data_IF_519099478914
#
_entry.id   IF_519099478914
#
_cell.length_a   1.000
_cell.length_b   1.000
_cell.length_c   1.000
_cell.angle_alpha   90.00
_cell.angle_beta   90.00
_cell.angle_gamma   90.00
#
_symmetry.space_group_name_H-M   'P 1'
#
loop_
_entity.id
_entity.type
_entity.pdbx_description
1 polymer ?
#
# COMPACT_ATOMS: atom_id res chain seq x y z
N UNK A 1 -7.90 22.50 -9.72
CA UNK A 1 -6.54 22.61 -10.88
C UNK A 1 -5.66 23.07 -9.79
N UNK A 2 -5.09 21.59 -9.57
CA UNK A 2 -3.73 21.40 -8.34
C UNK A 2 -2.46 21.66 -8.75
N UNK A 3 -2.15 23.32 -8.50
CA UNK A 3 -1.14 23.97 -8.24
C UNK A 3 0.02 23.08 -7.52
N UNK A 4 0.09 21.35 -7.77
CA UNK A 4 1.29 21.69 -7.77
C UNK A 4 2.46 21.79 -8.54
N UNK A 5 3.61 22.77 -8.04
CA UNK A 5 4.35 23.34 -8.82
C UNK A 5 4.95 21.73 -9.91
N UNK A 6 5.45 21.96 -11.17
CA UNK A 6 5.95 20.87 -11.62
C UNK A 6 7.02 20.51 -11.12
N UNK A 7 7.73 21.36 -9.91
CA UNK A 7 9.05 21.19 -9.95
C UNK A 7 8.71 19.87 -8.21
N UNK A 8 7.73 20.23 -7.85
CA UNK A 8 7.42 19.28 -6.48
C UNK A 8 6.79 17.75 -6.67
N UNK A 9 5.98 17.44 -8.36
CA UNK A 9 6.03 16.49 -8.84
C UNK A 9 7.13 15.76 -9.46
N UNK A 10 8.07 16.49 -10.06
CA UNK A 10 9.07 15.92 -9.96
C UNK A 10 10.07 15.62 -9.12
N UNK A 11 10.21 16.03 -7.81
CA UNK A 11 11.12 15.88 -7.05
C UNK A 11 9.98 14.49 -6.65
N UNK A 12 8.85 13.78 -6.64
CA UNK A 12 8.63 12.85 -5.66
C UNK A 12 8.69 12.08 -7.29
N UNK A 13 8.16 12.29 -8.05
CA UNK A 13 8.63 11.10 -9.09
C UNK A 13 10.44 10.74 -8.84
N UNK A 14 11.37 11.58 -8.78
CA UNK A 14 12.58 10.76 -8.27
C UNK A 14 12.84 10.20 -6.76
N UNK A 15 12.12 10.57 -6.77
CA UNK A 15 11.93 9.02 -5.35
C UNK A 15 10.92 8.07 -5.30
N UNK A 16 10.07 7.93 -6.56
CA UNK A 16 9.29 6.67 -6.92
C UNK A 16 10.75 5.45 -6.83
N UNK A 17 10.72 4.88 -6.60
CA UNK A 17 10.87 3.55 -7.41
C UNK A 17 10.34 2.33 -7.94
N UNK A 18 10.51 1.76 -9.46
CA UNK A 18 9.10 1.20 -9.74
C UNK A 18 10.51 -0.15 -8.97
N UNK A 19 9.45 -0.95 -8.51
CA UNK A 19 9.42 -3.13 -8.00
C UNK A 19 8.77 -3.45 -9.39
N UNK A 20 9.19 -4.79 -9.68
CA UNK A 20 8.79 -5.85 -10.39
C UNK A 20 8.66 -7.00 -9.72
N UNK A 21 7.40 -7.88 -9.30
CA UNK A 21 7.19 -8.98 -9.15
C UNK A 21 7.10 -10.00 -9.55
N UNK A 22 7.32 -11.07 -9.88
CA UNK A 22 6.84 -12.59 -10.33
C UNK A 22 5.95 -13.43 -10.10
N UNK A 23 4.66 -13.35 -10.59
CA UNK A 23 3.97 -14.22 -10.07
C UNK A 23 4.36 -14.93 -8.89
N UNK A 24 3.65 -15.20 -7.61
CA UNK A 24 4.77 -16.13 -6.91
C UNK A 24 5.33 -15.64 -5.52
N UNK A 25 5.58 -14.35 -5.53
CA UNK A 25 6.72 -13.84 -5.40
C UNK A 25 6.44 -13.55 -4.01
N UNK A 26 6.87 -12.72 -2.87
CA UNK A 26 6.85 -12.20 -1.37
C UNK A 26 7.39 -11.01 -0.92
N UNK A 27 6.60 -9.85 -1.14
CA UNK A 27 7.07 -8.69 -1.51
C UNK A 27 7.17 -8.03 0.10
N UNK A 28 6.36 -8.60 0.93
CA UNK A 28 6.51 -8.65 2.68
C UNK A 28 6.07 -9.46 2.91
N UNK A 29 7.47 -9.83 4.33
CA UNK A 29 6.44 -11.27 5.53
C UNK A 29 6.27 -10.57 6.07
N UNK A 30 5.40 -11.05 7.36
CA UNK A 30 4.48 -11.14 8.53
C UNK A 30 6.15 -10.36 9.79
N UNK A 31 5.74 -9.11 10.16
CA UNK A 31 7.05 -8.96 11.17
C UNK A 31 7.93 -8.30 10.65
N UNK A 32 7.72 -7.90 9.23
CA UNK A 32 8.87 -6.80 8.41
C UNK A 32 8.25 -5.46 9.10
N UNK A 33 9.23 -4.46 8.89
CA UNK A 33 8.83 -3.35 8.95
C UNK A 33 8.89 -2.60 7.99
N UNK A 34 7.90 -1.62 7.97
CA UNK A 34 6.80 -1.07 6.96
C UNK A 34 7.68 0.21 6.45
N UNK A 35 8.65 0.09 5.99
CA UNK A 35 9.06 1.39 6.21
C UNK A 35 9.01 2.57 4.42
N UNK A 36 7.81 2.17 3.70
CA UNK A 36 7.55 2.33 2.58
C UNK A 36 6.25 2.34 2.14
N UNK A 37 5.96 2.98 1.08
CA UNK A 37 4.44 2.71 0.72
C UNK A 37 4.31 2.41 -0.61
N UNK A 38 3.53 1.31 -1.26
CA UNK A 38 3.46 1.28 -2.33
C UNK A 38 2.06 1.44 -2.77
N UNK A 39 2.20 1.38 -4.15
CA UNK A 39 0.95 1.80 -5.29
C UNK A 39 1.23 0.68 -6.35
N UNK A 40 0.36 0.03 -6.65
CA UNK A 40 -0.26 -1.39 -7.68
C UNK A 40 -0.46 -0.16 -8.85
N UNK A 41 0.49 -0.92 -10.04
CA UNK A 41 0.30 0.04 -11.51
C UNK A 41 -0.28 -0.88 -12.43
N UNK A 42 -0.11 -2.14 -11.88
CA UNK A 42 -0.45 -3.26 -12.63
C UNK A 42 -0.37 -4.87 -12.18
N UNK A 43 -0.82 -5.77 -12.20
CA UNK A 43 -1.23 -6.80 -11.96
C UNK A 43 -2.30 -6.88 -10.45
N UNK A 44 -2.26 -7.89 -9.82
CA UNK A 44 -2.61 -8.06 -8.13
C UNK A 44 -1.84 -9.41 -7.63
N UNK A 45 -2.59 -8.92 -6.07
CA UNK A 45 -1.54 -9.43 -4.94
C UNK A 45 -2.77 -9.38 -4.05
N UNK A 46 -2.22 -10.58 -3.08
CA UNK A 46 -2.89 -10.97 -2.01
C UNK A 46 -2.26 -10.57 -1.06
N UNK A 47 -3.20 -10.64 0.17
CA UNK A 47 -2.72 -11.02 1.25
C UNK A 47 -2.83 -11.68 2.51
N UNK A 48 -2.62 -12.37 2.77
CA UNK A 48 -1.76 -13.51 3.65
C UNK A 48 -1.78 -13.30 4.84
N UNK A 49 -2.83 -13.84 5.64
CA UNK A 49 -2.80 -13.46 7.66
C UNK A 49 -2.64 -15.11 7.76
N UNK A 50 -2.01 -15.60 8.80
CA UNK A 50 -2.34 -16.69 9.30
C UNK A 50 -2.68 -18.13 8.48
N UNK A 51 -1.62 -17.99 7.43
CA UNK A 51 -1.74 -18.82 6.25
C UNK A 51 -3.86 -19.08 5.40
N UNK A 52 -4.32 -17.58 5.79
CA UNK A 52 -5.35 -17.70 4.93
C UNK A 52 -5.71 -16.19 3.97
N UNK A 53 -6.18 -15.91 2.96
CA UNK A 53 -5.94 -14.81 2.40
C UNK A 53 -7.42 -14.48 2.99
N UNK A 54 -6.93 -12.73 3.08
CA UNK A 54 -7.48 -11.84 3.89
C UNK A 54 -8.62 -10.74 2.82
N UNK A 55 -7.48 -10.09 1.62
CA UNK A 55 -7.80 -9.34 1.36
C UNK A 55 -7.26 -9.68 -0.36
N UNK A 56 -7.82 -9.20 -1.28
CA UNK A 56 -7.06 -9.36 -2.89
C UNK A 56 -6.93 -7.91 -3.40
N UNK A 57 -5.87 -7.16 -3.43
CA UNK A 57 -5.46 -5.98 -4.09
C UNK A 57 -5.18 -6.10 -5.70
N UNK A 58 -5.52 -5.21 -6.60
CA UNK A 58 -5.59 -4.89 -8.19
C UNK A 58 -5.13 -3.36 -8.25
N UNK A 59 -5.12 -2.93 -9.71
CA UNK A 59 -4.29 -1.94 -10.14
C UNK A 59 -5.15 -0.59 -9.42
N UNK A 60 -4.38 0.15 -8.56
CA UNK A 60 -4.60 1.19 -9.01
C UNK A 60 -5.18 1.60 -7.14
N UNK A 61 -4.77 0.44 -6.57
CA UNK A 61 -5.00 0.16 -4.96
C UNK A 61 -3.47 0.13 -4.25
N UNK A 62 -3.56 1.17 -3.06
CA UNK A 62 -2.30 1.93 -2.28
C UNK A 62 -3.05 0.54 -1.07
N UNK A 63 -1.34 0.60 -0.92
CA UNK A 63 -0.69 -0.73 0.40
C UNK A 63 0.10 -0.02 0.95
N UNK A 64 0.36 -0.13 2.42
CA UNK A 64 1.33 0.58 3.05
C UNK A 64 0.98 0.73 4.89
N UNK A 65 1.58 1.70 4.71
CA UNK A 65 1.32 2.28 6.66
C UNK A 65 1.10 3.63 6.47
N UNK A 66 0.07 4.40 7.20
CA UNK A 66 -0.34 5.78 7.43
C UNK A 66 0.48 6.79 7.95
N UNK A 67 1.52 6.50 7.03
CA UNK A 67 2.79 8.12 7.92
C UNK A 67 2.66 8.99 8.56
N UNK A 68 1.22 9.67 8.48
CA UNK A 68 0.74 11.02 8.75
C UNK A 68 -0.20 10.94 9.88
N UNK A 69 -0.51 9.52 10.28
CA UNK A 69 -1.22 9.17 11.68
C UNK A 69 -0.15 9.02 12.96
N UNK A 70 0.71 7.98 12.23
CA UNK A 70 1.28 7.40 13.40
C UNK A 70 3.03 7.62 12.93
N UNK A 71 4.25 8.01 13.84
CA UNK A 71 5.37 8.24 13.63
C UNK A 71 5.77 6.81 13.90
N UNK A 72 5.45 5.62 14.89
CA UNK A 72 5.80 4.88 14.73
C UNK A 72 5.97 4.04 13.23
N UNK A 73 7.38 3.44 12.88
CA UNK A 73 7.00 2.48 12.23
C UNK A 73 6.28 1.03 12.48
N UNK A 74 5.54 0.54 11.91
CA UNK A 74 4.53 -0.48 12.47
C UNK A 74 5.70 -1.59 11.25
N UNK A 75 5.40 -3.15 12.28
CA UNK A 75 5.34 -3.87 11.53
C UNK A 75 4.19 -4.88 10.73
N UNK A 76 4.55 -5.31 9.45
CA UNK A 76 3.84 -6.30 8.89
C UNK A 76 3.09 -7.51 9.51
N UNK A 77 1.42 -6.89 9.65
CA UNK A 77 0.77 -8.12 10.22
C UNK A 77 0.65 -9.24 9.08
N UNK A 78 0.74 -9.08 7.83
CA UNK A 78 0.29 -9.96 6.79
C UNK A 78 1.33 -10.20 6.00
N UNK A 79 1.60 -11.31 5.13
CA UNK A 79 2.07 -11.57 4.02
C UNK A 79 2.11 -10.84 2.89
N UNK A 80 2.49 -10.07 1.61
CA UNK A 80 1.83 -9.74 0.55
C UNK A 80 2.32 -10.87 -0.41
N UNK A 81 2.04 -11.68 -1.13
CA UNK A 81 1.90 -12.20 -2.44
C UNK A 81 1.75 -11.64 -3.86
N UNK A 82 2.43 -11.76 -4.53
CA UNK A 82 1.86 -11.56 -6.10
C UNK A 82 1.22 -12.45 -6.69
N UNK A 83 0.25 -12.74 -7.17
CA UNK A 83 -0.59 -13.73 -8.14
C UNK A 83 -0.15 -13.51 -9.89
N UNK A 84 0.23 -12.40 -9.97
CA UNK A 84 0.98 -12.35 -11.43
C UNK A 84 1.60 -11.03 -11.62
N UNK A 85 2.14 -10.93 -12.69
CA UNK A 85 3.35 -10.13 -12.89
C UNK A 85 2.72 -8.56 -12.96
N UNK A 86 3.41 -7.93 -11.46
CA UNK A 86 2.85 -7.01 -10.75
C UNK A 86 4.10 -5.86 -11.27
N UNK A 87 3.62 -4.66 -11.76
CA UNK A 87 4.44 -3.38 -11.38
C UNK A 87 4.30 -2.84 -10.69
N UNK A 88 4.89 -2.00 -9.36
CA UNK A 88 4.45 -1.28 -8.06
C UNK A 88 5.33 0.18 -8.50
N UNK A 89 4.97 1.13 -7.51
CA UNK A 89 5.59 2.04 -7.34
C UNK A 89 6.11 2.14 -6.01
N UNK A 90 7.22 1.73 -5.26
CA UNK A 90 7.34 2.15 -4.24
C UNK A 90 8.16 3.72 -3.45
N UNK A 91 7.66 4.02 -2.36
CA UNK A 91 7.98 4.77 -1.86
C UNK A 91 8.34 5.32 -0.73
N UNK A 92 9.79 5.28 -0.11
CA UNK A 92 10.09 5.13 0.98
C UNK A 92 9.53 6.27 1.89
N UNK A 93 9.34 6.22 3.25
CA UNK A 93 8.84 7.18 3.99
C UNK A 93 9.25 8.43 4.63
N UNK A 94 10.82 8.14 4.34
CA UNK A 94 11.73 9.04 4.57
C UNK A 94 11.84 10.37 3.51
N UNK A 95 11.68 9.96 2.04
CA UNK A 95 11.36 10.28 1.05
C UNK A 95 10.39 11.11 0.94
N UNK A 96 9.44 10.82 1.23
CA UNK A 96 7.73 11.49 1.47
C UNK A 96 7.87 12.05 2.59
N UNK A 97 8.06 12.30 3.75
CA UNK A 97 8.23 12.74 4.88
C UNK A 97 9.05 14.58 4.26
N UNK A 98 10.15 14.64 3.70
CA UNK A 98 11.33 15.32 3.31
C UNK A 98 10.92 16.15 2.67
N UNK A 99 9.77 15.73 1.19
CA UNK A 99 8.83 16.19 0.04
C UNK A 99 7.55 16.98 0.68
N UNK A 100 6.99 16.31 1.45
CA UNK A 100 5.87 17.24 2.47
C UNK A 100 5.88 18.09 3.43
N UNK A 101 7.66 17.88 3.92
CA UNK A 101 7.63 18.73 4.57
C UNK A 101 8.06 20.61 4.44
N UNK A 102 8.59 20.14 3.18
CA UNK A 102 9.05 21.13 2.02
C UNK A 102 7.88 21.81 1.49
N UNK A 103 6.87 21.15 0.93
CA UNK A 103 5.58 21.50 0.67
C UNK A 103 4.36 21.05 0.75
N UNK A 104 3.98 22.00 2.12
CA UNK A 104 3.00 21.92 3.22
C UNK A 104 1.80 21.90 2.67
N UNK A 105 1.34 22.96 1.46
CA UNK A 105 -0.11 22.94 0.91
C UNK A 105 0.36 22.02 -0.40
N UNK A 106 1.05 21.13 -0.29
CA UNK A 106 0.54 19.98 -1.36
C UNK A 106 0.24 18.68 -0.23
N UNK A 107 1.00 18.58 0.70
CA UNK A 107 0.87 17.86 1.51
C UNK A 107 -0.84 17.69 2.68
N UNK A 108 -1.12 18.69 2.47
CA UNK A 108 -2.44 18.94 3.17
C UNK A 108 -3.42 18.29 1.53
N UNK A 109 -3.11 18.96 0.48
CA UNK A 109 -3.93 17.76 -0.55
C UNK A 109 -3.83 16.75 -0.41
N UNK A 110 -2.89 16.07 -0.24
CA UNK A 110 -2.29 14.41 -0.12
C UNK A 110 -2.57 13.99 0.81
N UNK A 111 -3.10 14.44 1.84
CA UNK A 111 -3.50 13.55 2.69
C UNK A 111 -4.96 13.62 2.63
N UNK A 112 -5.89 14.48 2.36
CA UNK A 112 -7.60 14.53 1.75
C UNK A 112 -7.49 13.31 0.33
N UNK A 113 -6.18 13.46 -0.32
CA UNK A 113 -7.29 12.25 -1.45
C UNK A 113 -5.84 10.84 -1.75
N UNK A 114 -5.14 11.04 -0.73
CA UNK A 114 -4.36 9.41 -0.35
C UNK A 114 -5.68 8.63 0.43
N UNK A 115 -6.10 7.79 -0.36
CA UNK A 115 -6.89 6.72 0.22
C UNK A 115 -6.12 5.34 -0.06
N UNK A 116 -5.73 4.99 1.74
CA UNK A 116 -5.08 3.68 1.69
C UNK A 116 -6.04 2.56 1.52
N UNK A 117 -6.14 1.61 0.79
CA UNK A 117 -6.99 0.20 0.49
C UNK A 117 -6.28 -0.71 1.57
N UNK A 118 -4.98 -0.47 2.25
CA UNK A 118 -4.77 -1.98 2.67
C UNK A 118 -3.70 -1.04 3.86
N UNK A 119 -4.31 -1.10 5.21
CA UNK A 119 -2.82 -1.11 5.96
C UNK A 119 -2.23 -2.20 6.66
N UNK A 120 -1.30 -2.52 6.38
CA UNK A 120 -0.07 -3.46 6.90
C UNK A 120 0.19 -3.18 8.15
N UNK A 121 0.21 -2.36 8.88
CA UNK A 121 0.39 -2.63 10.31
C UNK A 121 -0.65 -2.64 11.41
N UNK A 122 -1.74 -2.99 11.05
CA UNK A 122 -2.86 -3.25 11.56
C UNK A 122 -3.63 -4.33 11.39
N UNK A 123 -3.27 -5.65 12.64
CA UNK A 123 -3.68 -6.73 12.75
C UNK A 123 -5.40 -6.88 12.52
N UNK A 124 -6.13 -7.11 11.72
CA UNK A 124 -7.52 -7.26 11.43
C UNK A 124 -8.00 -8.28 12.19
N UNK A 125 -8.18 -8.15 13.41
CA UNK A 125 -8.92 -9.04 14.37
C UNK A 125 -10.07 -8.85 14.75
N UNK A 126 -10.94 -8.33 13.94
CA UNK A 126 -12.35 -8.07 14.19
C UNK A 126 -13.35 -8.34 12.95
N UNK A 127 -13.93 -9.08 12.20
CA UNK A 127 -15.24 -8.68 11.18
C UNK A 127 -15.50 -7.56 11.01
N UNK A 128 -15.64 -6.52 11.96
CA UNK A 128 -16.68 -5.03 11.38
C UNK A 128 -15.78 -4.20 11.04
N UNK A 129 -14.90 -3.94 10.39
CA UNK A 129 -13.71 -2.57 10.10
C UNK A 129 -13.19 -3.09 8.69
N UNK A 130 -13.08 -3.83 7.71
CA UNK A 130 -12.91 -3.87 6.65
C UNK A 130 -14.20 -4.78 5.40
N UNK A 131 -14.83 -3.62 4.60
CA UNK A 131 -15.66 -4.25 3.64
C UNK A 131 -14.79 -4.75 2.62
N UNK A 132 -13.43 -5.14 2.73
CA UNK A 132 -13.30 -5.99 1.68
C UNK A 132 -12.95 -7.66 2.43
N UNK A 133 -13.56 -7.59 3.26
CA UNK A 133 -13.38 -9.25 4.08
C UNK A 133 -14.56 -10.16 3.09
N UNK A 134 -15.81 -9.14 2.86
CA UNK A 134 -16.84 -9.79 2.35
C UNK A 134 -16.04 -10.04 0.57
N UNK A 135 -15.18 -10.04 0.02
CA UNK A 135 -15.23 -10.12 -1.08
C UNK A 135 -14.59 -11.28 -1.24
N UNK A 136 -13.22 -11.25 -0.53
CA UNK A 136 -12.46 -12.45 -0.30
C UNK A 136 -13.24 -14.02 0.36
N UNK A 137 -14.62 -13.90 1.03
CA UNK A 137 -15.36 -15.05 1.05
C UNK A 137 -15.88 -15.23 -0.16
N UNK A 138 -16.43 -14.30 -0.80
CA UNK A 138 -17.12 -14.16 -2.69
C UNK A 138 -16.31 -14.77 -3.44
N UNK A 139 -14.94 -14.71 -3.45
CA UNK A 139 -14.08 -15.75 -3.90
C UNK A 139 -13.93 -17.08 -4.32
N UNK A 140 -13.92 -17.47 -2.41
CA UNK A 140 -14.23 -18.93 -1.88
C UNK A 140 -15.32 -19.60 -2.46
N UNK A 141 -16.47 -18.99 -3.30
CA UNK A 141 -17.48 -19.67 -3.60
C UNK A 141 -17.94 -19.58 -5.01
N UNK A 142 -16.52 -19.54 -5.69
CA UNK A 142 -16.85 -19.38 -6.93
C UNK A 142 -15.35 -20.29 -7.81
N UNK A 143 -15.46 -21.62 -6.77
CA UNK A 143 -14.53 -22.38 -7.17
C UNK A 143 -15.22 -23.51 -6.58
N UNK A 144 -16.65 -23.75 -6.73
CA UNK A 144 -17.15 -24.98 -6.93
C UNK A 144 -18.26 -25.15 -8.01
#
# INVERSE_FOLDING_TARGET
MLLASDGCLRALAMHFTMSHSAPGDLLYHTGESIDSLCFIVTGSLEVIQDDEVVAILGKGDVFGDSFWTNPSVGQSAANVRALTYCDLHTIKRDRLLEVLDFYQAFANSFARNLVLTYNLSHRCYTEQQCSVCSLALFSRQNRE
#
